data_IF_164298208395
#
_entry.id   IF_164298208395
#
_cell.length_a   1.000
_cell.length_b   1.000
_cell.length_c   1.000
_cell.angle_alpha   90.00
_cell.angle_beta   90.00
_cell.angle_gamma   90.00
#
_symmetry.space_group_name_H-M   'P 1'
#
loop_
_entity.id
_entity.type
_entity.pdbx_description
1 polymer ?
#
# COMPACT_ATOMS: atom_id res chain seq x y z
N UNK A 1 -4.68 18.61 -15.23
CA UNK A 1 -5.42 17.77 -15.81
C UNK A 1 -4.39 16.54 -15.38
N UNK A 2 -4.91 15.98 -13.93
CA UNK A 2 -3.76 15.09 -13.40
C UNK A 2 -4.17 13.30 -14.39
N UNK A 3 -3.25 12.35 -14.93
CA UNK A 3 -3.40 11.23 -15.99
C UNK A 3 -3.94 10.47 -14.89
N UNK A 4 -4.94 10.21 -14.89
CA UNK A 4 -5.68 8.92 -14.03
C UNK A 4 -4.98 8.15 -15.00
N UNK A 5 -3.87 7.04 -14.61
CA UNK A 5 -3.62 6.15 -14.88
C UNK A 5 -4.78 5.26 -14.86
N UNK A 6 -5.18 4.64 -16.09
CA UNK A 6 -6.02 3.69 -16.55
C UNK A 6 -5.91 2.49 -16.08
N UNK A 7 -5.58 1.86 -15.02
CA UNK A 7 -5.97 0.39 -14.75
C UNK A 7 -6.44 -0.07 -15.68
N UNK A 8 -5.90 -1.00 -16.80
CA UNK A 8 -6.59 -1.44 -18.00
C UNK A 8 -6.43 -2.91 -17.01
N UNK A 9 -7.79 -3.39 -15.81
CA UNK A 9 -7.66 -4.59 -15.00
C UNK A 9 -8.94 -5.43 -16.34
N UNK A 10 -8.22 -5.49 -17.74
CA UNK A 10 -8.83 -6.85 -18.30
C UNK A 10 -8.66 -7.74 -17.07
N UNK A 11 -9.94 -8.56 -17.68
CA UNK A 11 -10.14 -10.39 -16.96
C UNK A 11 -10.71 -10.43 -15.86
N UNK A 12 -11.94 -10.39 -15.41
CA UNK A 12 -13.06 -10.99 -14.13
C UNK A 12 -12.61 -12.51 -13.81
N UNK A 13 -11.66 -13.25 -14.25
CA UNK A 13 -11.58 -14.04 -13.45
C UNK A 13 -10.04 -14.58 -14.12
N UNK A 14 -9.31 -14.52 -13.38
CA UNK A 14 -7.56 -14.69 -14.02
C UNK A 14 -6.65 -13.70 -12.86
N UNK A 15 -6.80 -12.98 -11.38
CA UNK A 15 -5.71 -12.04 -11.42
C UNK A 15 -5.55 -12.81 -10.42
N UNK A 16 -5.57 -14.70 -9.80
CA UNK A 16 -5.26 -15.48 -8.90
C UNK A 16 -4.02 -15.91 -10.24
N UNK A 17 -4.71 -16.54 -11.20
CA UNK A 17 -3.11 -17.23 -11.70
C UNK A 17 -2.63 -16.46 -12.62
N UNK A 18 -2.54 -14.85 -12.63
CA UNK A 18 -1.08 -14.22 -13.04
C UNK A 18 -0.73 -13.92 -12.02
N UNK A 19 -1.09 -13.85 -10.21
CA UNK A 19 0.09 -14.17 -9.41
C UNK A 19 0.78 -15.44 -9.25
N UNK A 20 0.20 -16.36 -9.19
CA UNK A 20 0.91 -17.91 -8.88
C UNK A 20 1.94 -18.10 -9.96
N UNK A 21 1.44 -17.56 -11.19
CA UNK A 21 2.54 -17.55 -12.19
C UNK A 21 3.95 -17.14 -12.36
N UNK A 22 3.55 -15.71 -11.67
CA UNK A 22 4.62 -14.83 -11.63
C UNK A 22 5.65 -14.92 -10.51
N UNK A 23 4.90 -15.65 -9.24
CA UNK A 23 5.59 -16.35 -8.24
C UNK A 23 6.52 -17.60 -9.03
N UNK A 24 5.90 -18.14 -9.61
CA UNK A 24 6.10 -19.94 -10.06
C UNK A 24 7.38 -19.01 -10.30
N UNK A 25 7.70 -18.08 -11.82
CA UNK A 25 8.51 -17.77 -12.76
C UNK A 25 10.02 -16.87 -11.53
N UNK A 26 9.36 -16.27 -10.98
CA UNK A 26 10.77 -15.72 -9.71
C UNK A 26 11.32 -16.87 -8.99
N UNK A 27 10.69 -17.58 -8.78
CA UNK A 27 10.86 -18.83 -7.51
C UNK A 27 12.09 -19.72 -8.48
N UNK A 28 11.78 -20.23 -10.14
CA UNK A 28 12.64 -20.72 -10.53
C UNK A 28 13.87 -20.18 -11.06
N UNK A 29 13.52 -18.88 -11.59
CA UNK A 29 14.93 -17.76 -11.70
C UNK A 29 15.81 -18.19 -10.96
N UNK A 30 16.04 -18.30 -9.79
CA UNK A 30 16.76 -18.17 -8.78
C UNK A 30 17.62 -19.10 -8.69
N UNK A 31 18.75 -19.67 -8.63
CA UNK A 31 20.06 -20.29 -9.42
C UNK A 31 20.23 -21.72 -8.46
N UNK A 32 19.69 -21.18 -7.06
CA UNK A 32 19.42 -22.22 -5.86
C UNK A 32 18.34 -21.89 -5.41
N UNK A 33 18.18 -23.52 -4.66
CA UNK A 33 16.71 -23.83 -4.16
C UNK A 33 16.57 -23.10 -2.50
N UNK A 34 17.79 -23.30 -2.87
CA UNK A 34 17.97 -22.88 -0.79
C UNK A 34 17.71 -21.34 -0.71
N UNK A 35 18.20 -20.60 -1.89
CA UNK A 35 17.77 -18.97 -1.58
C UNK A 35 16.76 -18.39 -2.23
N UNK A 36 15.66 -19.70 -2.62
CA UNK A 36 14.41 -19.08 -3.24
C UNK A 36 13.51 -19.79 -1.99
N UNK A 37 12.91 -18.25 -1.27
CA UNK A 37 12.03 -18.35 -0.46
C UNK A 37 10.47 -17.65 -1.15
N UNK A 38 9.42 -19.02 -1.18
CA UNK A 38 8.59 -18.37 -1.96
C UNK A 38 7.79 -17.09 -1.18
N UNK A 39 8.13 -17.34 0.02
CA UNK A 39 7.56 -15.90 1.14
C UNK A 39 7.72 -14.81 0.97
N UNK A 40 9.23 -14.59 0.70
CA UNK A 40 10.19 -13.33 0.65
C UNK A 40 9.97 -12.80 -0.86
N UNK A 41 9.74 -14.00 -1.69
CA UNK A 41 8.90 -13.67 -3.32
C UNK A 41 7.88 -12.62 -3.16
N UNK A 42 6.67 -13.43 -2.67
CA UNK A 42 5.80 -12.54 -2.19
C UNK A 42 5.68 -11.74 -1.65
N UNK A 43 5.88 -11.54 -0.35
CA UNK A 43 6.52 -10.25 0.14
C UNK A 43 6.83 -9.20 -0.27
N UNK A 44 7.69 -9.36 -1.55
CA UNK A 44 8.59 -8.67 -2.26
C UNK A 44 7.65 -7.78 -3.31
N UNK A 45 7.00 -8.81 -3.64
CA UNK A 45 5.79 -8.23 -5.08
C UNK A 45 4.98 -7.77 -4.30
N UNK A 46 4.16 -8.15 -3.35
CA UNK A 46 3.19 -7.48 -1.90
C UNK A 46 3.59 -5.81 -1.95
N UNK A 47 4.80 -5.49 -1.53
CA UNK A 47 5.44 -4.25 -1.33
C UNK A 47 5.44 -3.44 -2.64
N UNK A 48 6.01 -4.05 -3.73
CA UNK A 48 5.79 -3.27 -5.03
C UNK A 48 4.43 -2.56 -5.13
N UNK A 49 3.09 -2.74 -4.62
CA UNK A 49 1.68 -2.17 -4.61
C UNK A 49 1.47 -1.09 -4.57
N UNK A 50 2.06 -0.87 -3.19
CA UNK A 50 2.14 0.48 -2.28
C UNK A 50 3.18 1.14 -2.73
N UNK A 51 4.59 0.65 -3.23
CA UNK A 51 5.74 1.61 -3.12
C UNK A 51 5.78 2.86 -3.43
N UNK A 52 6.22 3.46 -2.81
CA UNK A 52 6.62 4.89 -2.90
C UNK A 52 4.74 5.80 -2.51
N UNK A 53 3.81 5.30 -1.78
CA UNK A 53 2.71 6.13 -1.01
C UNK A 53 3.43 6.33 0.18
N UNK A 54 3.37 7.37 0.88
CA UNK A 54 3.07 7.73 2.36
C UNK A 54 1.45 8.35 2.54
N UNK A 55 1.47 7.30 3.93
CA UNK A 55 -0.16 7.29 4.20
C UNK A 55 -0.27 7.63 4.94
N UNK A 56 -0.96 8.79 5.45
CA UNK A 56 -2.24 9.41 7.01
C UNK A 56 -2.88 8.58 7.01
N UNK A 57 -3.34 8.52 8.08
CA UNK A 57 -4.78 8.30 8.54
C UNK A 57 -5.64 9.20 9.13
N UNK A 58 -6.45 9.64 9.06
CA UNK A 58 -7.40 10.34 9.59
C UNK A 58 -8.94 9.91 9.58
N UNK A 59 -9.38 9.63 11.56
CA UNK A 59 -10.72 9.38 11.69
C UNK A 59 -10.30 7.88 11.50
N UNK A 60 -9.52 7.52 10.84
CA UNK A 60 -9.72 5.92 10.59
C UNK A 60 -9.37 4.56 11.60
N UNK A 61 -8.35 5.71 12.88
CA UNK A 61 -8.78 4.80 14.22
C UNK A 61 -9.13 5.74 15.63
N UNK A 62 -9.66 4.92 16.57
CA UNK A 62 -10.64 5.56 17.32
C UNK A 62 -9.54 7.00 18.00
N UNK A 63 -10.10 8.00 18.39
CA UNK A 63 -9.23 9.33 19.16
C UNK A 63 -8.43 8.60 20.25
N UNK A 64 -7.45 8.83 20.71
CA UNK A 64 -6.84 8.53 21.69
C UNK A 64 -6.15 7.11 21.62
N UNK A 65 -6.27 6.24 20.57
CA UNK A 65 -5.16 5.10 19.89
C UNK A 65 -3.97 5.37 20.05
N UNK A 66 -3.37 4.77 21.48
CA UNK A 66 -2.05 4.46 22.15
C UNK A 66 -0.93 4.18 20.90
N UNK A 67 -1.58 3.24 20.14
CA UNK A 67 -0.54 2.35 19.10
C UNK A 67 -1.43 2.16 17.67
N UNK A 68 -1.41 2.97 16.78
CA UNK A 68 -2.35 2.92 15.60
C UNK A 68 -0.97 2.01 14.69
N UNK A 69 -0.42 1.98 14.91
CA UNK A 69 0.85 1.31 14.01
C UNK A 69 0.52 -0.24 14.28
N UNK A 70 -0.13 -0.77 15.49
CA UNK A 70 -0.42 -1.78 15.65
C UNK A 70 -1.53 -2.83 14.89
N UNK A 71 -2.76 -1.15 14.10
CA UNK A 71 -3.95 -1.46 13.51
C UNK A 71 -3.67 -2.50 12.27
N UNK A 72 -4.33 -3.10 12.12
CA UNK A 72 -4.51 -4.26 10.78
C UNK A 72 -4.23 -3.50 9.50
N UNK A 73 -4.65 -2.50 9.36
CA UNK A 73 -4.76 -1.29 8.12
C UNK A 73 -3.28 -0.69 7.75
N UNK A 74 -2.84 -0.46 9.24
CA UNK A 74 -1.47 -0.17 9.07
C UNK A 74 -0.55 -0.70 8.87
N UNK A 75 -0.61 -2.08 9.28
CA UNK A 75 0.36 -3.08 8.80
C UNK A 75 0.37 -3.89 7.46
N UNK A 76 -1.07 -3.43 7.18
CA UNK A 76 -1.21 -4.19 5.84
C UNK A 76 -1.04 -3.21 4.86
N UNK A 77 -1.16 -2.05 5.15
CA UNK A 77 -0.28 -0.76 4.19
C UNK A 77 0.77 -0.64 3.75
N UNK A 78 1.88 -0.95 5.39
CA UNK A 78 3.26 -1.47 5.45
C UNK A 78 3.65 -2.49 4.65
N UNK A 79 3.15 -3.36 4.70
CA UNK A 79 3.13 -5.03 3.93
C UNK A 79 3.17 -4.74 2.76
N UNK A 80 2.27 -3.88 1.82
CA UNK A 80 2.02 -3.40 0.75
C UNK A 80 2.88 -2.67 0.48
N UNK A 81 4.30 -2.05 1.30
CA UNK A 81 4.74 -1.52 0.87
C UNK A 81 4.98 0.55 0.88
N UNK A 82 3.56 0.87 1.31
CA UNK A 82 3.26 1.95 1.50
C UNK A 82 4.03 2.35 3.15
N UNK A 83 4.66 3.82 2.94
CA UNK A 83 4.93 4.40 4.49
C UNK A 83 3.89 4.86 5.28
N UNK A 84 3.52 4.43 6.52
CA UNK A 84 2.20 4.89 7.29
C UNK A 84 2.93 6.01 8.26
N UNK A 85 2.08 6.92 8.25
CA UNK A 85 2.67 8.27 9.46
C UNK A 85 1.42 8.91 9.83
N UNK A 86 1.93 9.48 10.89
CA UNK A 86 0.57 9.95 12.18
C UNK A 86 0.70 11.75 11.97
N UNK A 87 1.74 12.09 10.95
CA UNK A 87 2.13 13.57 10.67
C UNK A 87 2.00 13.66 9.58
N UNK A 88 1.39 14.96 9.21
CA UNK A 88 1.27 15.78 7.95
C UNK A 88 2.61 16.17 8.02
N UNK A 89 3.79 15.42 6.53
CA UNK A 89 4.59 16.23 5.85
C UNK A 89 4.33 16.84 4.18
N UNK A 90 5.41 16.73 3.94
CA UNK A 90 5.56 17.22 2.53
C UNK A 90 5.77 16.19 1.46
N UNK A 91 6.00 15.16 1.84
CA UNK A 91 6.10 13.77 1.74
C UNK A 91 5.15 12.90 1.33
N UNK A 92 3.95 13.22 2.16
CA UNK A 92 2.64 12.46 2.42
C UNK A 92 1.73 12.30 0.93
N UNK A 93 1.58 11.63 0.46
CA UNK A 93 0.97 11.17 -0.97
C UNK A 93 -0.66 10.72 -1.15
N UNK A 94 -0.65 10.67 0.55
CA UNK A 94 -2.68 10.36 -0.01
C UNK A 94 -2.78 10.30 1.66
N UNK A 95 -3.98 11.15 2.09
CA UNK A 95 -4.53 10.95 3.06
C UNK A 95 -5.80 10.00 3.05
N UNK A 96 -6.14 8.98 4.05
CA UNK A 96 -7.20 8.01 4.41
C UNK A 96 -7.76 8.57 5.53
N UNK A 97 -9.34 9.18 4.97
CA UNK A 97 -10.30 9.56 6.59
C UNK A 97 -11.61 8.78 6.00
N UNK A 98 -11.96 8.92 7.25
CA UNK A 98 -13.70 8.08 6.90
C UNK A 98 -14.32 9.42 7.52
N UNK A 99 -14.28 10.49 7.59
CA UNK A 99 -14.81 11.56 7.92
C UNK A 99 -14.42 12.61 7.30
N UNK A 100 -14.98 13.85 6.78
CA UNK A 100 -14.48 14.56 5.73
C UNK A 100 -14.60 16.07 7.13
N UNK A 101 -13.56 17.03 6.69
CA UNK A 101 -13.63 18.50 8.09
C UNK A 101 -12.30 18.13 8.87
N UNK A 102 -11.42 17.08 8.68
CA UNK A 102 -10.37 17.25 9.58
C UNK A 102 -9.25 17.88 9.40
N UNK A 103 -8.58 18.94 10.47
CA UNK A 103 -7.55 19.62 9.78
C UNK A 103 -6.83 18.69 8.49
N UNK A 104 -6.97 17.23 8.68
CA UNK A 104 -5.71 16.70 7.76
C UNK A 104 -6.27 16.31 6.28
N UNK A 105 -7.70 16.03 6.12
CA UNK A 105 -8.26 16.25 4.87
C UNK A 105 -8.46 17.46 4.93
N UNK A 106 -8.29 18.75 5.04
CA UNK A 106 -8.43 20.43 4.71
C UNK A 106 -7.06 19.99 4.03
N UNK A 107 -5.57 19.97 4.84
CA UNK A 107 -4.90 20.00 4.38
C UNK A 107 -4.26 19.49 2.97
N UNK A 108 -5.04 17.91 2.89
CA UNK A 108 -4.78 17.56 1.74
C UNK A 108 -5.53 18.07 0.32
N UNK A 109 -6.79 18.85 0.51
CA UNK A 109 -7.50 19.57 -0.31
C UNK A 109 -6.33 20.60 -0.14
N UNK A 110 -6.04 21.06 0.30
CA UNK A 110 -5.42 22.65 0.02
C UNK A 110 -3.96 22.39 -1.04
N UNK A 111 -3.48 21.28 -1.06
CA UNK A 111 -2.39 20.71 -1.04
C UNK A 111 -2.35 20.24 -2.79
N UNK A 112 -3.48 19.86 -3.14
CA UNK A 112 -3.84 19.13 -3.98
C UNK A 112 -3.61 17.35 -4.26
N UNK A 113 -3.59 17.02 -3.03
CA UNK A 113 -3.00 15.69 -2.42
C UNK A 113 -4.76 14.90 -2.05
#
# INVERSE_FOLDING_TARGET
>A
MMRARRWDFGILIGGEDAVIEKIHQLFFSHSSLDEADVRNILASEQRKILAGCRIVFSRVFPVGEVKPHLHPLWQTAEQFGAVCTNQIDDQVTHVVANSLGTDKVNWALSSGK
#
